data_IF_225864079507
#
_entry.id   IF_225864079507
#
_cell.length_a   1.000
_cell.length_b   1.000
_cell.length_c   1.000
_cell.angle_alpha   90.00
_cell.angle_beta   90.00
_cell.angle_gamma   90.00
#
_symmetry.space_group_name_H-M   'P 1'
#
loop_
_entity.id
_entity.type
_entity.pdbx_description
1 polymer ?
#
# COMPACT_ATOMS: atom_id res chain seq x y z
N UNK A 1 -50.60 39.75 9.00
CA UNK A 1 -50.41 40.29 9.85
C UNK A 1 -50.11 38.97 10.77
N UNK A 2 -49.39 38.71 12.37
CA UNK A 2 -49.02 38.16 12.89
C UNK A 2 -50.64 37.28 13.85
N UNK A 3 -50.62 36.23 14.12
CA UNK A 3 -51.70 35.65 14.78
C UNK A 3 -51.41 36.43 16.08
N UNK A 4 -52.22 36.64 17.25
CA UNK A 4 -52.50 36.90 18.83
C UNK A 4 -51.63 35.85 19.45
N UNK A 5 -50.47 35.17 19.83
CA UNK A 5 -49.63 34.32 20.25
C UNK A 5 -48.76 33.82 19.65
N UNK A 6 -48.52 34.09 18.39
CA UNK A 6 -47.11 33.52 17.72
C UNK A 6 -45.92 34.73 17.83
N UNK A 7 -44.92 33.94 17.39
CA UNK A 7 -43.56 34.96 18.24
C UNK A 7 -43.30 35.09 16.03
N UNK A 8 -42.78 36.55 16.43
CA UNK A 8 -42.21 37.03 14.66
C UNK A 8 -41.19 36.42 14.38
N UNK A 9 -40.88 36.65 13.33
CA UNK A 9 -39.33 36.01 13.19
C UNK A 9 -38.40 36.79 13.23
N UNK A 10 -38.37 37.70 13.70
CA UNK A 10 -37.17 38.37 14.63
C UNK A 10 -36.55 37.76 15.63
N UNK A 11 -37.56 36.97 15.97
CA UNK A 11 -37.38 36.57 17.47
C UNK A 11 -37.44 34.79 17.24
N UNK A 12 -37.23 34.68 16.19
CA UNK A 12 -37.13 33.03 15.45
C UNK A 12 -35.54 32.72 15.39
N UNK A 13 -35.07 31.44 15.46
CA UNK A 13 -33.30 31.08 15.22
C UNK A 13 -33.03 31.50 13.15
N UNK A 14 -33.98 31.30 12.93
CA UNK A 14 -33.95 31.88 11.27
C UNK A 14 -33.96 32.50 10.82
N UNK A 15 -33.68 33.96 11.86
CA UNK A 15 -33.50 35.12 11.88
C UNK A 15 -31.97 35.27 11.25
N UNK A 16 -31.46 34.24 11.96
CA UNK A 16 -29.89 34.75 11.48
C UNK A 16 -29.90 34.41 9.87
N UNK A 17 -30.47 33.36 9.15
CA UNK A 17 -30.47 33.11 7.80
C UNK A 17 -31.13 34.20 7.14
N UNK A 18 -32.32 35.17 7.43
CA UNK A 18 -32.73 36.08 6.72
C UNK A 18 -31.40 36.78 6.58
N UNK A 19 -31.92 37.10 5.14
CA UNK A 19 -31.05 38.60 3.96
C UNK A 19 -31.48 39.56 4.15
N UNK A 20 -30.30 40.40 4.44
CA UNK A 20 -30.39 41.83 4.77
C UNK A 20 -30.53 42.78 3.96
N UNK A 21 -30.93 42.36 2.77
CA UNK A 21 -30.92 43.04 1.32
C UNK A 21 -31.86 43.15 0.70
N UNK A 22 -32.00 41.74 0.27
CA UNK A 22 -32.94 41.16 -1.08
C UNK A 22 -34.53 41.11 -0.58
N UNK A 23 -34.60 41.67 0.80
CA UNK A 23 -36.70 41.20 0.88
C UNK A 23 -37.12 42.35 1.10
N UNK A 24 -36.72 43.49 0.41
CA UNK A 24 -37.83 44.82 0.23
C UNK A 24 -38.14 45.61 1.33
N UNK A 25 -39.50 45.55 1.53
CA UNK A 25 -40.38 46.21 2.65
C UNK A 25 -40.72 44.69 3.70
N UNK A 26 -40.41 43.51 3.36
CA UNK A 26 -40.59 42.62 4.26
C UNK A 26 -39.76 43.13 5.71
N UNK A 27 -40.58 43.57 6.80
CA UNK A 27 -40.52 43.56 8.26
C UNK A 27 -40.25 42.34 9.23
N UNK A 28 -39.42 41.81 9.15
CA UNK A 28 -39.23 40.26 10.32
C UNK A 28 -39.74 40.12 11.22
N UNK A 29 -40.50 41.78 11.73
CA UNK A 29 -40.62 41.95 13.55
C UNK A 29 -42.11 41.55 13.31
N UNK A 30 -43.04 41.76 12.04
CA UNK A 30 -44.18 41.72 11.73
C UNK A 30 -44.56 40.30 11.02
N UNK A 31 -43.94 39.51 10.82
CA UNK A 31 -43.91 38.18 9.56
C UNK A 31 -43.93 37.18 10.78
N UNK A 32 -44.43 35.77 10.55
CA UNK A 32 -44.21 34.99 11.35
C UNK A 32 -43.28 33.89 10.65
N UNK A 33 -42.61 33.01 11.22
CA UNK A 33 -41.23 32.35 10.59
C UNK A 33 -42.15 31.05 9.89
N UNK A 34 -43.49 30.68 10.18
CA UNK A 34 -44.08 29.86 8.99
C UNK A 34 -45.09 30.62 8.11
N UNK A 35 -44.81 31.39 7.78
CA UNK A 35 -45.39 32.32 6.99
C UNK A 35 -45.00 32.40 5.44
N UNK A 36 -46.82 31.83 4.27
CA UNK A 36 -46.57 31.23 2.64
C UNK A 36 -45.28 32.62 1.77
N UNK A 37 -45.65 33.15 2.50
CA UNK A 37 -44.65 34.64 1.87
C UNK A 37 -43.23 33.90 1.31
N UNK A 38 -42.93 34.14 0.10
CA UNK A 38 -41.50 33.84 -0.30
C UNK A 38 -40.46 35.06 0.38
N UNK A 39 -39.40 34.22 0.81
CA UNK A 39 -38.47 35.36 1.68
C UNK A 39 -36.83 34.93 1.15
N UNK A 40 -36.05 35.67 0.82
CA UNK A 40 -34.46 35.55 0.60
C UNK A 40 -33.87 35.21 1.72
N UNK A 41 -33.10 34.07 1.48
CA UNK A 41 -32.30 33.63 2.44
C UNK A 41 -30.97 33.58 2.25
N UNK A 42 -29.96 33.45 3.39
CA UNK A 42 -28.75 33.61 2.96
C UNK A 42 -28.08 32.60 4.01
N UNK A 43 -27.05 31.94 3.74
CA UNK A 43 -26.24 30.78 4.66
C UNK A 43 -24.90 31.60 5.33
N UNK A 44 -25.11 31.59 6.63
CA UNK A 44 -24.29 32.37 7.76
C UNK A 44 -22.75 31.12 6.95
N UNK A 45 -22.79 30.08 6.82
CA UNK A 45 -21.58 28.86 6.38
C UNK A 45 -20.82 29.43 4.98
N UNK A 46 -21.96 28.61 4.18
CA UNK A 46 -21.21 29.20 2.75
C UNK A 46 -21.75 30.27 1.99
N UNK A 47 -22.48 31.45 2.51
CA UNK A 47 -22.77 32.41 1.54
C UNK A 47 -24.00 32.23 0.62
N UNK A 48 -24.25 31.41 0.50
CA UNK A 48 -25.31 31.00 -0.69
C UNK A 48 -26.42 31.26 -0.40
N UNK A 49 -27.19 31.84 -1.20
CA UNK A 49 -28.97 32.68 -1.06
C UNK A 49 -29.47 32.22 -1.75
N UNK A 50 -30.60 32.00 -1.23
CA UNK A 50 -31.74 31.12 -2.08
C UNK A 50 -33.13 31.73 -1.63
N UNK A 51 -34.28 31.54 -2.18
CA UNK A 51 -35.46 32.31 -2.29
C UNK A 51 -36.81 31.34 -2.54
N UNK A 52 -36.97 30.65 -0.65
CA UNK A 52 -38.23 29.42 -0.53
C UNK A 52 -39.37 30.49 0.76
N UNK A 53 -40.30 30.09 1.02
CA UNK A 53 -41.50 30.24 1.54
C UNK A 53 -40.76 30.23 3.39
N UNK A 54 -41.05 30.76 4.22
CA UNK A 54 -41.22 30.73 5.07
C UNK A 54 -41.16 29.40 5.93
N UNK A 55 -42.76 29.23 5.24
CA UNK A 55 -43.08 27.61 5.43
C UNK A 55 -42.40 26.85 5.77
N UNK A 56 -41.72 26.79 4.57
CA UNK A 56 -41.04 25.59 3.94
C UNK A 56 -39.32 25.49 4.74
N UNK A 57 -39.17 26.61 5.19
CA UNK A 57 -37.70 26.40 6.03
C UNK A 57 -38.11 26.32 7.87
N UNK A 58 -39.34 26.91 7.69
CA UNK A 58 -39.49 26.06 9.61
C UNK A 58 -39.70 25.28 9.51
N UNK A 59 -41.19 24.39 8.53
CA UNK A 59 -41.53 23.46 9.16
C UNK A 59 -40.49 21.92 8.31
N UNK A 60 -40.25 22.31 6.88
CA UNK A 60 -39.43 20.96 6.32
C UNK A 60 -37.79 21.10 6.84
N UNK A 61 -37.57 21.80 7.47
CA UNK A 61 -35.77 21.96 7.90
C UNK A 61 -34.80 22.06 7.05
N UNK A 62 -35.21 22.49 5.32
CA UNK A 62 -34.75 22.47 4.15
C UNK A 62 -34.45 23.55 4.49
N UNK A 63 -32.80 23.20 5.21
CA UNK A 63 -31.47 24.02 4.94
C UNK A 63 -30.59 24.30 3.80
N UNK A 64 -29.83 25.14 3.77
CA UNK A 64 -29.10 25.54 3.00
C UNK A 64 -29.00 24.26 2.01
N UNK A 65 -29.18 24.78 0.75
CA UNK A 65 -29.24 23.17 -0.87
C UNK A 65 -27.94 23.33 -0.98
N UNK A 66 -27.32 24.41 -0.89
CA UNK A 66 -25.81 23.69 -1.31
C UNK A 66 -24.73 23.37 0.32
N UNK A 67 -25.21 23.59 1.26
CA UNK A 67 -24.86 22.86 2.35
C UNK A 67 -25.45 21.19 1.86
N UNK A 68 -26.17 21.34 1.45
CA UNK A 68 -26.86 19.93 1.50
C UNK A 68 -26.25 19.49 0.24
N UNK A 69 -25.66 19.47 -0.71
CA UNK A 69 -25.15 19.21 -2.16
C UNK A 69 -26.18 19.12 -3.05
N UNK A 70 -27.40 19.91 -2.61
CA UNK A 70 -28.87 19.88 -4.00
C UNK A 70 -28.30 20.84 -4.97
N UNK A 71 -27.61 21.88 -4.43
CA UNK A 71 -27.38 22.74 -5.59
C UNK A 71 -25.30 22.63 -5.63
N UNK A 72 -24.85 22.80 -6.25
CA UNK A 72 -23.33 23.00 -6.61
C UNK A 72 -22.89 24.22 -6.82
N UNK A 73 -22.30 24.92 -6.71
CA UNK A 73 -22.07 26.40 -5.93
C UNK A 73 -20.14 25.77 -5.79
N UNK A 74 -19.57 27.06 -6.04
CA UNK A 74 -17.60 27.40 -5.96
C UNK A 74 -17.44 26.89 -4.27
N UNK A 75 -18.17 26.86 -3.60
CA UNK A 75 -17.77 26.34 -2.03
C UNK A 75 -18.13 25.04 -2.14
N UNK A 76 -18.74 24.46 -2.49
CA UNK A 76 -18.94 22.85 -2.36
C UNK A 76 -18.58 21.85 -3.43
N UNK A 77 -18.35 22.34 -4.45
CA UNK A 77 -18.31 21.71 -5.80
C UNK A 77 -16.48 20.68 -5.50
N UNK A 78 -16.44 19.72 -6.42
CA UNK A 78 -15.25 19.05 -6.30
C UNK A 78 -13.85 19.70 -6.46
N UNK A 79 -14.16 20.41 -7.30
CA UNK A 79 -12.67 21.38 -7.85
C UNK A 79 -12.22 22.10 -6.04
N UNK A 80 -12.85 23.01 -5.39
CA UNK A 80 -12.88 23.24 -4.49
C UNK A 80 -12.83 22.68 -3.05
N UNK A 81 -13.59 21.42 -2.74
CA UNK A 81 -13.31 20.02 -1.84
C UNK A 81 -12.66 19.09 -1.86
N UNK A 82 -12.02 18.88 -3.20
CA UNK A 82 -11.72 17.17 -3.24
C UNK A 82 -10.42 17.43 -4.64
N UNK A 83 -9.65 18.36 -4.40
CA UNK A 83 -8.68 18.94 -5.71
C UNK A 83 -7.84 17.63 -6.19
N UNK A 84 -7.42 17.19 -4.93
CA UNK A 84 -6.73 15.46 -5.76
C UNK A 84 -7.57 14.70 -6.77
N UNK A 85 -8.71 14.72 -6.50
CA UNK A 85 -9.91 13.85 -7.42
C UNK A 85 -10.44 14.68 -8.75
N UNK A 86 -9.83 16.21 -8.35
CA UNK A 86 -10.41 17.12 -9.84
C UNK A 86 -9.02 16.51 -10.41
N UNK A 87 -7.84 16.59 -10.04
CA UNK A 87 -6.36 15.98 -10.59
C UNK A 87 -6.51 14.74 -11.58
N UNK A 88 -7.59 13.70 -11.16
CA UNK A 88 -7.91 12.60 -11.65
C UNK A 88 -8.93 12.48 -12.89
N UNK A 89 -9.45 13.84 -12.90
CA UNK A 89 -10.67 14.04 -13.36
C UNK A 89 -10.30 13.95 -15.03
N UNK A 90 -11.17 12.77 -16.05
CA UNK A 90 -10.64 12.93 -16.94
C UNK A 90 -10.67 13.97 -17.67
N UNK A 91 -9.89 14.48 -18.83
CA UNK A 91 -10.18 15.62 -19.36
C UNK A 91 -10.93 15.67 -20.46
N UNK A 92 -11.40 14.63 -21.48
CA UNK A 92 -12.43 14.80 -22.57
C UNK A 92 -13.53 13.92 -22.41
N UNK A 93 -13.67 12.63 -21.76
CA UNK A 93 -14.29 11.54 -21.39
C UNK A 93 -15.97 12.16 -20.42
N UNK A 94 -16.12 13.32 -19.93
CA UNK A 94 -17.24 13.56 -19.02
C UNK A 94 -17.70 14.59 -19.61
N UNK A 95 -18.14 14.63 -20.99
CA UNK A 95 -18.50 15.53 -21.73
C UNK A 95 -18.49 17.09 -21.29
N UNK A 96 -19.67 17.81 -20.84
CA UNK A 96 -19.76 19.13 -20.36
C UNK A 96 -19.39 19.33 -18.96
N UNK A 97 -19.15 17.80 -18.34
CA UNK A 97 -19.29 18.34 -17.00
C UNK A 97 -17.73 18.54 -16.17
N UNK A 98 -17.61 19.07 -15.20
CA UNK A 98 -16.78 19.29 -14.68
C UNK A 98 -16.41 19.63 -13.09
N UNK A 99 -15.11 19.27 -12.68
CA UNK A 99 -15.05 19.23 -10.92
C UNK A 99 -15.51 20.77 -10.29
N UNK A 100 -15.66 21.92 -11.35
CA UNK A 100 -16.44 23.20 -10.74
C UNK A 100 -17.39 22.58 -10.97
N UNK A 101 -18.45 22.02 -11.83
CA UNK A 101 -19.96 21.97 -11.75
C UNK A 101 -20.14 20.44 -11.30
N UNK A 102 -19.69 20.01 -10.20
CA UNK A 102 -19.98 18.60 -9.76
C UNK A 102 -19.62 18.84 -8.11
N UNK A 103 -20.82 17.95 -7.30
CA UNK A 103 -20.05 17.80 -6.08
C UNK A 103 -19.28 16.48 -6.20
N UNK A 104 -18.11 16.33 -4.94
CA UNK A 104 -17.18 14.82 -5.52
C UNK A 104 -18.18 13.58 -5.05
N UNK A 105 -19.42 13.84 -3.92
CA UNK A 105 -19.89 12.67 -3.60
C UNK A 105 -21.37 12.41 -4.71
N UNK A 106 -20.47 12.66 -6.08
CA UNK A 106 -22.33 12.86 -7.03
C UNK A 106 -22.27 11.11 -7.58
N UNK A 107 -23.65 10.69 -7.18
CA UNK A 107 -23.69 9.60 -7.72
C UNK A 107 -23.61 8.90 -9.51
N UNK A 108 -23.33 10.33 -10.25
CA UNK A 108 -22.91 10.56 -11.62
C UNK A 108 -21.37 9.03 -12.06
N UNK A 109 -21.28 8.28 -12.64
CA UNK A 109 -20.46 7.57 -13.52
C UNK A 109 -19.71 8.68 -14.28
N UNK A 110 -18.55 8.41 -13.49
CA UNK A 110 -17.46 9.70 -14.35
C UNK A 110 -16.35 8.93 -14.65
N UNK A 111 -15.53 9.28 -15.80
CA UNK A 111 -14.25 8.89 -16.32
C UNK A 111 -13.26 9.10 -15.43
N UNK A 112 -12.20 8.98 -15.31
CA UNK A 112 -11.10 9.02 -14.29
C UNK A 112 -9.60 8.52 -14.77
N UNK A 113 -8.15 8.90 -14.67
CA UNK A 113 -7.22 8.91 -15.69
C UNK A 113 -6.27 9.09 -14.25
N UNK A 114 -5.50 8.28 -14.41
CA UNK A 114 -4.38 8.00 -12.79
C UNK A 114 -3.57 8.86 -13.40
N UNK A 115 -3.07 9.64 -12.54
CA UNK A 115 -1.97 10.55 -12.64
C UNK A 115 -0.41 9.67 -12.49
N UNK A 116 -0.74 8.58 -11.80
CA UNK A 116 0.54 8.18 -11.78
C UNK A 116 1.04 7.13 -13.10
N UNK A 117 0.23 6.20 -13.57
CA UNK A 117 0.20 4.98 -14.91
C UNK A 117 -0.85 5.26 -15.84
N UNK A 118 -1.70 6.58 -15.84
CA UNK A 118 -2.28 7.07 -17.15
C UNK A 118 -3.43 6.13 -17.42
N UNK A 119 -3.84 5.10 -16.51
CA UNK A 119 -5.28 4.10 -16.50
C UNK A 119 -6.03 4.92 -16.50
N UNK A 120 -6.86 4.69 -18.06
CA UNK A 120 -8.33 5.31 -17.70
C UNK A 120 -9.34 4.14 -16.88
N UNK A 121 -10.54 4.90 -16.12
CA UNK A 121 -11.70 3.65 -15.72
C UNK A 121 -12.87 4.44 -15.54
N UNK A 122 -13.64 3.91 -15.26
CA UNK A 122 -15.00 4.76 -14.98
C UNK A 122 -15.62 3.79 -14.03
N UNK A 123 -16.13 5.42 -12.93
CA UNK A 123 -16.57 4.36 -11.51
C UNK A 123 -17.46 6.01 -10.78
N UNK A 124 -18.33 5.79 -9.88
CA UNK A 124 -18.90 6.76 -9.76
C UNK A 124 -18.57 7.53 -8.60
N UNK A 125 -18.92 9.09 -8.58
CA UNK A 125 -17.79 9.87 -7.82
C UNK A 125 -17.89 9.95 -6.12
N UNK A 126 -19.27 9.26 -5.55
CA UNK A 126 -19.29 9.11 -4.56
C UNK A 126 -18.64 7.40 -3.87
N UNK A 127 -18.13 6.95 -4.81
CA UNK A 127 -17.67 5.34 -4.67
C UNK A 127 -15.70 5.81 -4.29
N UNK A 128 -15.83 7.36 -5.12
CA UNK A 128 -14.23 7.53 -4.86
C UNK A 128 -14.36 8.43 -3.41
N UNK A 129 -15.05 9.11 -2.77
CA UNK A 129 -15.00 9.54 -1.78
C UNK A 129 -15.57 8.91 -0.32
N UNK A 130 -16.38 8.19 -0.62
CA UNK A 130 -16.74 6.93 0.44
C UNK A 130 -16.05 5.71 1.11
N UNK A 131 -15.62 5.51 -0.45
CA UNK A 131 -14.85 4.06 0.44
C UNK A 131 -13.50 4.04 -0.37
N UNK A 132 -13.12 5.60 -0.67
CA UNK A 132 -11.07 5.72 -1.16
C UNK A 132 -11.36 5.12 -2.17
N UNK A 133 -11.67 4.43 -2.96
CA UNK A 133 -11.52 3.68 -4.61
C UNK A 133 -10.81 4.52 -5.41
N UNK A 134 -9.50 3.68 -5.80
CA UNK A 134 -8.51 4.18 -6.46
C UNK A 134 -8.11 4.10 -7.61
N UNK A 135 -7.16 3.76 -8.37
CA UNK A 135 -6.67 3.51 -9.40
C UNK A 135 -6.42 1.91 -9.62
N UNK A 136 -7.69 0.82 -10.68
CA UNK A 136 -7.25 -0.51 -10.34
C UNK A 136 -6.52 -0.81 -10.83
N UNK A 137 -5.35 -0.22 -11.45
CA UNK A 137 -4.29 -0.92 -12.39
C UNK A 137 -3.35 -0.63 -10.95
N UNK A 138 -2.94 0.51 -10.48
CA UNK A 138 -2.08 0.72 -9.12
C UNK A 138 -2.51 -0.32 -8.49
N UNK A 139 -3.50 -0.86 -8.29
CA UNK A 139 -3.76 -1.89 -7.13
C UNK A 139 -3.80 -3.37 -7.69
N UNK A 140 -3.65 -3.30 -8.66
CA UNK A 140 -3.34 -5.03 -9.34
C UNK A 140 -4.92 -5.77 -8.98
N UNK A 141 -6.05 -4.43 -9.22
CA UNK A 141 -6.42 -5.23 -9.51
C UNK A 141 -7.54 -5.24 -11.50
N UNK A 142 -7.17 -4.51 -11.82
CA UNK A 142 -7.02 -4.37 -13.54
C UNK A 142 -4.95 -4.70 -13.72
N UNK A 143 -5.27 -5.67 -15.24
CA UNK A 143 -4.09 -5.76 -15.74
C UNK A 143 -4.15 -4.89 -16.64
N UNK A 144 -3.00 -3.97 -16.89
CA UNK A 144 -2.76 -3.23 -17.85
C UNK A 144 -0.94 -3.18 -18.44
N UNK A 145 -0.31 -2.56 -19.51
CA UNK A 145 0.41 -2.76 -19.94
C UNK A 145 1.77 -2.06 -18.76
N UNK A 146 1.38 -1.27 -18.06
CA UNK A 146 1.89 -0.66 -16.59
C UNK A 146 2.22 -1.67 -15.74
N UNK A 147 1.77 -2.37 -15.14
CA UNK A 147 1.38 -3.52 -13.93
C UNK A 147 1.76 -4.95 -14.61
N UNK A 148 1.55 -5.56 -15.70
CA UNK A 148 1.76 -6.86 -15.82
C UNK A 148 3.12 -7.45 -15.18
N UNK A 149 2.95 -8.30 -15.60
CA UNK A 149 4.00 -9.47 -14.84
C UNK A 149 5.52 -9.23 -15.67
N UNK A 150 5.95 -9.21 -17.41
CA UNK A 150 6.81 -8.92 -17.85
C UNK A 150 7.44 -7.35 -17.19
N UNK A 151 6.88 -6.43 -17.13
CA UNK A 151 7.22 -5.19 -16.66
C UNK A 151 7.83 -5.20 -15.23
N UNK A 152 7.04 -5.79 -13.77
CA UNK A 152 6.98 -5.89 -12.90
C UNK A 152 7.90 -6.52 -12.37
N UNK A 153 8.42 -7.45 -13.05
CA UNK A 153 8.53 -9.02 -12.27
C UNK A 153 9.26 -9.69 -13.49
N UNK A 154 9.88 -9.52 -14.24
CA UNK A 154 10.79 -9.94 -15.64
C UNK A 154 11.15 -11.48 -15.37
N UNK A 155 12.09 -11.32 -14.02
CA UNK A 155 12.85 -12.89 -13.57
C UNK A 155 11.71 -13.72 -13.57
N UNK A 156 10.47 -13.34 -13.05
CA UNK A 156 9.20 -14.17 -12.52
C UNK A 156 8.55 -14.89 -13.79
N UNK A 157 8.23 -14.01 -15.09
CA UNK A 157 8.04 -14.09 -16.26
C UNK A 157 8.86 -14.98 -17.16
N UNK A 158 10.11 -14.66 -17.02
CA UNK A 158 10.65 -15.81 -17.52
C UNK A 158 10.83 -17.41 -17.45
N UNK A 159 10.34 -17.23 -16.22
CA UNK A 159 10.01 -18.40 -15.66
C UNK A 159 8.41 -19.12 -15.99
N UNK A 160 7.68 -18.44 -17.01
CA UNK A 160 6.90 -18.57 -17.30
C UNK A 160 6.51 -19.75 -18.66
N UNK A 161 5.62 -21.11 -17.91
CA UNK A 161 6.28 -22.38 -18.90
C UNK A 161 6.13 -21.56 -20.64
N UNK A 162 6.26 -22.38 -21.94
CA UNK A 162 5.94 -21.85 -22.76
C UNK A 162 4.99 -21.95 -23.65
N UNK A 163 4.57 -23.63 -23.50
CA UNK A 163 3.57 -24.20 -23.85
C UNK A 163 2.08 -24.50 -22.75
N UNK A 164 2.81 -24.80 -21.88
CA UNK A 164 1.65 -25.48 -20.62
C UNK A 164 0.23 -24.48 -20.39
N UNK A 165 0.53 -23.24 -20.69
CA UNK A 165 -0.48 -22.15 -20.45
C UNK A 165 -1.75 -21.67 -21.34
N UNK A 166 -0.80 -22.39 -22.30
CA UNK A 166 -2.23 -22.43 -24.04
C UNK A 166 -1.47 -20.68 -24.32
N UNK A 167 -2.85 -20.05 -24.87
CA UNK A 167 -2.53 -18.73 -25.39
C UNK A 167 -2.17 -17.61 -24.29
N UNK A 168 -2.43 -17.95 -23.20
CA UNK A 168 -2.08 -17.14 -21.64
C UNK A 168 -0.57 -16.69 -21.79
N UNK A 169 0.01 -15.67 -21.93
CA UNK A 169 1.17 -15.02 -21.78
C UNK A 169 1.80 -14.12 -20.39
N UNK A 170 2.43 -13.73 -20.38
CA UNK A 170 2.79 -13.30 -18.58
C UNK A 170 2.59 -11.67 -18.93
N UNK A 171 1.69 -11.61 -19.82
CA UNK A 171 0.79 -9.72 -19.87
C UNK A 171 -0.07 -9.64 -19.76
N UNK A 172 -0.69 -11.09 -19.81
CA UNK A 172 -2.08 -10.68 -19.07
C UNK A 172 -2.24 -11.31 -17.07
N UNK A 173 -1.16 -10.89 -16.74
CA UNK A 173 -1.65 -11.48 -15.41
C UNK A 173 -0.55 -10.19 -14.54
N UNK A 174 -0.72 -9.41 -13.33
CA UNK A 174 -0.20 -9.02 -12.55
C UNK A 174 0.55 -10.18 -11.59
N UNK A 175 1.66 -9.70 -11.54
CA UNK A 175 2.82 -10.98 -10.57
C UNK A 175 2.41 -11.54 -9.34
N UNK A 176 1.30 -10.86 -8.85
CA UNK A 176 0.20 -11.00 -7.41
C UNK A 176 -0.12 -12.10 -7.88
N UNK A 177 -0.74 -12.39 -8.75
CA UNK A 177 -2.22 -13.20 -8.99
C UNK A 177 -2.30 -14.22 -8.61
N UNK A 178 -3.99 -14.90 -8.34
CA UNK A 178 -4.19 -16.03 -7.42
C UNK A 178 -4.43 -17.39 -8.70
N UNK A 179 -4.19 -16.91 -10.08
CA UNK A 179 -4.33 -18.20 -10.70
C UNK A 179 -3.42 -19.23 -10.59
N UNK A 180 -3.49 -20.48 -10.60
CA UNK A 180 -2.43 -21.28 -11.05
C UNK A 180 -1.72 -21.47 -12.52
N UNK A 181 -0.78 -21.48 -12.57
CA UNK A 181 0.37 -20.86 -13.30
C UNK A 181 1.14 -22.33 -13.84
N UNK A 182 1.28 -22.65 -14.66
CA UNK A 182 2.35 -23.73 -15.13
C UNK A 182 3.67 -22.77 -15.04
N UNK A 183 5.04 -23.30 -14.70
CA UNK A 183 6.08 -22.67 -14.14
C UNK A 183 7.24 -23.52 -14.75
N UNK A 184 8.19 -22.98 -15.17
CA UNK A 184 10.00 -23.48 -15.91
C UNK A 184 10.90 -23.12 -15.42
N UNK A 185 11.30 -23.64 -14.70
CA UNK A 185 12.82 -23.15 -14.05
C UNK A 185 14.07 -23.64 -15.08
N UNK A 186 14.69 -22.74 -14.96
CA UNK A 186 16.48 -23.20 -15.92
C UNK A 186 16.65 -24.16 -15.46
N UNK A 187 16.63 -24.82 -14.70
CA UNK A 187 16.86 -26.14 -14.45
C UNK A 187 15.92 -27.15 -15.00
N UNK A 188 15.22 -27.23 -15.45
CA UNK A 188 14.48 -27.69 -16.03
C UNK A 188 13.19 -28.26 -15.49
N UNK A 189 13.25 -28.30 -14.00
CA UNK A 189 11.46 -28.20 -13.54
C UNK A 189 10.40 -27.71 -13.91
N UNK A 190 9.93 -28.38 -13.62
CA UNK A 190 8.11 -27.68 -14.62
C UNK A 190 7.29 -28.05 -13.14
N UNK A 191 6.42 -27.32 -12.82
CA UNK A 191 5.05 -26.60 -11.63
C UNK A 191 4.35 -26.00 -11.76
N UNK A 192 3.11 -26.38 -10.81
CA UNK A 192 2.10 -25.64 -10.92
C UNK A 192 2.35 -24.42 -9.74
N UNK A 193 1.65 -23.32 -9.52
CA UNK A 193 1.84 -22.36 -8.56
C UNK A 193 0.93 -21.03 -8.72
N UNK A 194 0.28 -20.57 -8.05
CA UNK A 194 0.04 -19.10 -7.87
C UNK A 194 0.85 -18.27 -8.08
N UNK A 195 1.05 -17.38 -9.01
CA UNK A 195 1.46 -16.00 -9.33
C UNK A 195 2.03 -15.72 -7.82
N UNK A 196 1.49 -15.03 -7.30
CA UNK A 196 1.25 -15.04 -5.90
C UNK A 196 2.45 -15.09 -4.91
N UNK A 197 2.20 -17.02 -5.07
CA UNK A 197 3.29 -17.90 -4.24
C UNK A 197 4.70 -17.57 -4.73
N UNK A 198 4.84 -17.21 -6.05
CA UNK A 198 6.00 -17.03 -6.67
C UNK A 198 6.45 -15.85 -6.47
N UNK A 199 5.87 -14.87 -6.84
CA UNK A 199 6.36 -13.55 -6.21
C UNK A 199 7.02 -12.94 -5.28
N UNK A 200 6.06 -14.05 -3.82
CA UNK A 200 6.97 -13.66 -2.41
C UNK A 200 8.09 -14.09 -2.66
N UNK A 201 8.62 -14.85 -3.02
CA UNK A 201 9.77 -16.01 -3.35
C UNK A 201 11.09 -14.57 -3.53
N UNK A 202 11.65 -14.44 -2.69
CA UNK A 202 12.81 -13.53 -3.06
C UNK A 202 13.44 -13.38 -4.31
N UNK A 203 14.17 -14.66 -4.67
CA UNK A 203 15.30 -15.52 -5.22
C UNK A 203 14.48 -15.75 -5.97
N UNK A 204 12.99 -15.98 -6.47
CA UNK A 204 12.34 -16.72 -7.82
C UNK A 204 12.86 -18.35 -7.81
N UNK A 205 13.59 -18.76 -7.02
CA UNK A 205 13.82 -20.23 -7.04
C UNK A 205 12.82 -21.29 -6.96
N UNK A 206 12.93 -22.27 -8.11
CA UNK A 206 12.49 -23.34 -7.86
C UNK A 206 12.61 -24.07 -6.50
N UNK A 207 11.60 -25.14 -5.96
CA UNK A 207 12.28 -26.04 -4.84
C UNK A 207 13.27 -26.31 -5.40
N UNK A 208 13.56 -27.42 -6.41
CA UNK A 208 14.67 -27.98 -6.58
C UNK A 208 16.15 -27.65 -6.09
N UNK A 209 16.03 -25.74 -6.98
CA UNK A 209 17.32 -25.18 -7.10
C UNK A 209 17.31 -24.60 -5.29
N UNK A 210 16.87 -24.42 -4.87
CA UNK A 210 16.40 -23.99 -3.30
C UNK A 210 17.12 -25.25 -2.68
N UNK A 211 16.39 -26.45 -2.64
CA UNK A 211 17.40 -27.77 -1.98
C UNK A 211 18.21 -27.53 -2.14
N UNK A 212 19.29 -27.57 -3.66
CA UNK A 212 20.36 -27.85 -4.17
C UNK A 212 21.08 -26.72 -3.03
N UNK A 213 20.94 -25.61 -2.88
CA UNK A 213 21.66 -24.08 -2.73
C UNK A 213 21.61 -24.59 -0.88
N UNK A 214 20.52 -25.27 -0.30
CA UNK A 214 20.70 -25.44 0.81
C UNK A 214 21.76 -26.47 1.57
N UNK A 215 21.68 -27.66 0.40
CA UNK A 215 22.84 -28.27 0.93
C UNK A 215 24.00 -28.37 0.57
N UNK A 216 24.40 -27.14 -0.32
CA UNK A 216 25.67 -26.99 -0.48
C UNK A 216 26.11 -26.37 0.99
N UNK A 217 25.17 -24.99 1.48
CA UNK A 217 25.56 -23.99 2.54
C UNK A 217 25.46 -24.65 3.92
N UNK A 218 24.97 -26.21 3.85
CA UNK A 218 24.83 -26.84 5.46
C UNK A 218 26.19 -27.66 4.85
N UNK A 219 26.54 -28.41 3.67
CA UNK A 219 27.72 -29.11 3.39
C UNK A 219 29.03 -27.56 3.58
N UNK A 220 28.85 -26.61 3.25
CA UNK A 220 29.93 -25.78 3.57
C UNK A 220 30.39 -25.45 4.86
N UNK A 221 29.42 -25.70 5.76
CA UNK A 221 29.10 -25.18 7.26
C UNK A 221 29.97 -26.16 7.62
N UNK A 222 29.57 -27.47 7.01
CA UNK A 222 30.25 -28.97 7.93
C UNK A 222 31.41 -29.26 7.42
N UNK A 223 31.89 -28.68 6.12
CA UNK A 223 33.07 -28.69 5.80
C UNK A 223 34.07 -27.30 6.17
N UNK A 224 33.46 -26.38 6.80
CA UNK A 224 33.90 -25.34 7.34
C UNK A 224 35.10 -25.95 8.64
N UNK A 225 33.95 -26.96 9.27
CA UNK A 225 34.51 -27.67 10.56
C UNK A 225 35.25 -28.68 10.24
N UNK A 226 34.90 -29.08 9.22
CA UNK A 226 36.29 -30.25 8.25
C UNK A 226 37.53 -29.52 8.27
N UNK A 227 37.59 -28.31 7.59
CA UNK A 227 38.92 -27.51 7.34
C UNK A 227 39.42 -26.45 8.78
N UNK A 228 38.72 -26.49 9.81
CA UNK A 228 39.28 -26.38 10.89
C UNK A 228 40.08 -27.99 11.37
N UNK A 229 39.80 -28.78 10.83
CA UNK A 229 40.38 -30.18 11.50
C UNK A 229 41.91 -30.01 10.45
N UNK A 230 41.27 -29.76 8.89
CA UNK A 230 42.22 -30.01 8.06
C UNK A 230 43.38 -28.84 8.13
N UNK A 231 43.00 -27.61 8.74
CA UNK A 231 44.42 -26.95 9.25
C UNK A 231 44.92 -27.43 10.06
N UNK A 232 44.46 -28.31 11.06
CA UNK A 232 45.44 -29.17 11.67
C UNK A 232 46.27 -29.99 11.60
N UNK A 233 46.51 -30.36 10.26
CA UNK A 233 47.24 -31.47 9.63
C UNK A 233 47.32 -31.42 8.01
N UNK A 234 47.60 -30.28 8.00
CA UNK A 234 48.44 -30.12 6.26
C UNK A 234 49.76 -29.54 6.66
N UNK A 235 50.74 -30.31 7.27
CA UNK A 235 52.37 -29.82 6.69
C UNK A 235 52.16 -29.26 5.47
N UNK A 236 53.06 -28.21 5.02
CA UNK A 236 53.13 -27.91 4.10
C UNK A 236 54.07 -28.99 3.10
N UNK A 237 53.22 -28.93 1.74
CA UNK A 237 54.29 -29.24 0.82
C UNK A 237 53.78 -29.46 -0.68
N UNK A 238 52.97 -28.78 -1.37
CA UNK A 238 52.61 -28.82 -3.33
C UNK A 238 51.28 -28.27 -3.52
N UNK A 239 51.53 -27.89 -4.38
CA UNK A 239 50.79 -26.39 -5.17
C UNK A 239 49.74 -26.76 -5.73
N UNK A 240 48.16 -27.06 -6.04
CA UNK A 240 47.58 -27.20 -6.75
C UNK A 240 45.62 -27.30 -6.08
N UNK A 241 45.22 -25.70 -5.61
CA UNK A 241 44.35 -25.25 -5.98
C UNK A 241 43.47 -23.70 -5.86
N UNK A 242 44.16 -22.91 -7.03
CA UNK A 242 44.72 -21.74 -6.96
C UNK A 242 43.41 -20.61 -6.98
N UNK A 243 41.98 -20.79 -7.10
CA UNK A 243 41.05 -20.21 -7.33
C UNK A 243 40.16 -20.23 -6.59
N UNK A 244 39.98 -20.74 -5.03
CA UNK A 244 39.44 -20.96 -3.71
C UNK A 244 40.04 -19.82 -2.52
N UNK A 245 41.13 -19.19 -3.01
CA UNK A 245 41.76 -19.14 -1.78
C UNK A 245 42.56 -17.74 -1.73
N UNK A 246 41.44 -16.73 -2.97
CA UNK A 246 41.58 -15.12 -2.59
C UNK A 246 40.52 -14.57 -1.80
N UNK A 247 39.15 -15.04 -1.70
CA UNK A 247 38.34 -14.93 -0.31
C UNK A 247 38.55 -15.39 0.78
N UNK A 248 39.44 -16.40 1.20
CA UNK A 248 39.82 -16.68 2.63
C UNK A 248 40.78 -16.24 2.81
N UNK A 249 41.94 -15.79 1.95
CA UNK A 249 42.58 -14.55 3.19
C UNK A 249 43.05 -13.15 3.14
N UNK A 250 41.92 -12.85 2.44
CA UNK A 250 41.30 -11.31 2.59
C UNK A 250 40.60 -11.86 4.43
N UNK A 251 39.27 -13.09 4.07
CA UNK A 251 39.22 -12.97 5.88
C UNK A 251 40.00 -13.10 6.89
N UNK A 252 41.93 -13.29 6.27
CA UNK A 252 42.96 -13.53 7.59
C UNK A 252 43.39 -12.40 7.58
N UNK A 253 43.33 -10.89 7.09
CA UNK A 253 43.87 -10.03 7.36
C UNK A 253 42.97 -8.93 8.15
N UNK A 254 41.80 -9.51 8.23
CA UNK A 254 40.95 -8.45 8.71
C UNK A 254 40.38 -9.12 10.42
N UNK A 255 40.60 -9.92 10.87
CA UNK A 255 40.53 -11.01 11.81
C UNK A 255 41.45 -10.26 13.35
N UNK A 256 42.50 -9.99 12.52
CA UNK A 256 43.67 -9.53 14.09
C UNK A 256 43.47 -8.21 14.23
N UNK A 257 42.82 -7.68 13.48
CA UNK A 257 42.75 -6.23 13.79
C UNK A 257 41.43 -5.55 14.22
N UNK A 258 40.41 -6.25 14.79
CA UNK A 258 39.06 -6.31 15.22
C UNK A 258 38.32 -6.87 16.45
N UNK A 259 39.09 -6.32 17.85
CA UNK A 259 38.29 -6.63 19.18
C UNK A 259 37.22 -5.27 18.66
N UNK A 260 36.25 -6.04 19.33
CA UNK A 260 34.63 -5.56 19.35
C UNK A 260 33.58 -4.99 17.91
N UNK A 261 32.67 -5.79 17.65
CA UNK A 261 31.52 -5.36 17.52
C UNK A 261 30.92 -6.17 16.40
N UNK A 262 30.06 -6.88 17.16
CA UNK A 262 28.68 -7.95 16.83
C UNK A 262 27.91 -7.24 15.96
N UNK A 263 27.69 -6.77 14.64
CA UNK A 263 27.10 -6.07 13.90
C UNK A 263 27.53 -7.04 12.33
N UNK A 264 27.69 -7.61 11.81
CA UNK A 264 27.68 -8.18 10.45
C UNK A 264 27.99 -9.77 9.63
N UNK A 265 26.45 -10.08 10.71
CA UNK A 265 25.76 -10.90 9.66
C UNK A 265 23.89 -10.55 9.43
N UNK A 266 23.73 -9.17 9.60
CA UNK A 266 22.89 -8.16 9.59
C UNK A 266 23.14 -7.53 8.41
N UNK A 267 24.03 -7.34 8.29
CA UNK A 267 24.50 -6.33 6.96
C UNK A 267 25.17 -7.01 5.68
N UNK A 268 25.22 -8.20 5.38
CA UNK A 268 26.16 -8.98 4.51
C UNK A 268 24.63 -9.36 3.87
N UNK A 269 23.77 -9.13 3.77
CA UNK A 269 22.35 -9.74 3.42
C UNK A 269 21.38 -8.37 2.21
N UNK A 270 22.07 -7.01 2.37
CA UNK A 270 21.22 -6.06 1.91
C UNK A 270 22.04 -5.28 1.35
N UNK A 271 22.65 -5.90 0.00
CA UNK A 271 23.47 -4.22 -0.49
C UNK A 271 24.02 -4.80 -1.94
N UNK A 272 22.89 -4.77 -2.72
CA UNK A 272 23.08 -4.64 -4.42
C UNK A 272 21.64 -4.08 -5.09
N UNK A 273 21.95 -2.21 -5.52
CA UNK A 273 21.19 -1.52 -6.27
C UNK A 273 19.24 -1.57 -6.17
N UNK A 274 18.80 -0.60 -5.49
CA UNK A 274 19.44 0.66 -5.82
C UNK A 274 18.40 1.98 -4.75
N UNK A 275 19.60 2.96 -4.69
CA UNK A 275 19.35 4.43 -4.00
C UNK A 275 18.12 4.95 -3.34
N UNK A 276 18.71 5.02 -1.88
CA UNK A 276 18.56 6.58 -1.11
C UNK A 276 19.32 6.56 0.06
N UNK A 277 19.56 7.95 -0.01
CA UNK A 277 20.26 8.78 1.27
C UNK A 277 18.89 9.15 2.53
N UNK A 278 19.24 9.51 2.91
CA UNK A 278 19.66 10.12 4.48
C UNK A 278 20.07 9.71 6.18
N UNK A 279 20.38 10.61 6.49
CA UNK A 279 21.23 9.96 8.11
C UNK A 279 20.47 10.72 9.44
N UNK A 280 21.54 9.86 10.42
CA UNK A 280 20.87 10.17 11.63
C UNK A 280 20.99 8.74 13.02
N UNK A 281 21.83 9.04 13.45
CA UNK A 281 21.94 9.25 14.76
C UNK A 281 23.55 8.83 15.75
N UNK A 282 23.99 9.81 16.02
CA UNK A 282 24.67 9.50 16.95
C UNK A 282 25.01 9.56 18.11
N UNK A 283 25.53 8.50 18.93
CA UNK A 283 25.62 8.67 20.13
C UNK A 283 24.74 8.07 20.79
N UNK A 284 24.98 6.85 21.93
CA UNK A 284 24.61 6.62 23.43
C UNK A 284 24.99 5.34 23.94
N UNK A 285 25.99 5.63 24.62
CA UNK A 285 26.43 4.58 25.57
C UNK A 285 25.62 4.54 26.66
N UNK A 286 24.73 3.70 26.73
CA UNK A 286 24.60 3.15 28.27
C UNK A 286 23.46 1.41 27.79
N UNK A 287 24.03 0.77 28.23
CA UNK A 287 22.78 -0.26 28.41
C UNK A 287 23.18 -1.59 29.47
N UNK A 288 22.93 -2.06 30.87
CA UNK A 288 23.95 -2.68 31.73
C UNK A 288 23.58 -3.96 31.02
N UNK A 289 24.68 -4.70 32.42
CA UNK A 289 25.31 -5.77 31.44
C UNK A 289 24.83 -7.33 31.87
N UNK A 290 23.23 -7.18 32.54
CA UNK A 290 22.85 -8.11 33.23
C UNK A 290 21.69 -8.77 31.94
N UNK A 291 21.72 -8.11 31.10
CA UNK A 291 20.05 -9.08 30.21
C UNK A 291 21.14 -9.75 29.03
N UNK A 292 21.82 -9.90 28.93
CA UNK A 292 22.95 -10.67 28.40
C UNK A 292 22.92 -12.23 28.56
N UNK A 293 22.97 -12.52 29.57
CA UNK A 293 23.09 -14.30 30.09
C UNK A 293 21.98 -15.18 29.94
N UNK A 294 20.55 -14.15 30.06
CA UNK A 294 19.27 -15.10 29.86
C UNK A 294 19.14 -15.33 28.06
N UNK A 295 19.61 -14.38 27.28
CA UNK A 295 20.00 -14.79 25.78
C UNK A 295 20.92 -16.16 25.28
N UNK A 296 21.65 -16.04 26.06
CA UNK A 296 22.08 -17.37 25.64
C UNK A 296 21.81 -18.79 25.99
N UNK A 297 20.62 -18.57 27.22
CA UNK A 297 20.54 -20.12 27.58
C UNK A 297 19.10 -20.63 26.85
N UNK A 298 18.19 -19.56 26.07
CA UNK A 298 17.39 -19.56 25.17
C UNK A 298 17.88 -19.98 24.08
N UNK A 299 18.92 -19.75 23.61
CA UNK A 299 19.19 -20.08 22.02
C UNK A 299 20.58 -21.50 21.95
N UNK A 300 20.68 -21.82 23.64
CA UNK A 300 21.09 -23.32 23.68
C UNK A 300 20.51 -24.49 24.04
N UNK A 301 19.12 -24.02 24.20
CA UNK A 301 17.65 -24.95 24.69
C UNK A 301 17.39 -25.07 23.17
N UNK A 302 17.15 -24.22 22.50
CA UNK A 302 16.64 -23.80 21.44
C UNK A 302 17.34 -24.83 20.12
N UNK A 303 18.61 -24.82 20.15
CA UNK A 303 19.23 -25.57 19.16
C UNK A 303 19.34 -26.89 19.94
N UNK A 304 19.29 -26.89 21.41
CA UNK A 304 19.16 -28.53 21.53
C UNK A 304 18.08 -29.06 20.95
N UNK A 305 16.47 -28.27 21.27
CA UNK A 305 15.34 -29.18 21.11
C UNK A 305 15.25 -29.25 19.60
N UNK A 306 15.97 -28.42 18.85
CA UNK A 306 16.26 -29.20 17.36
C UNK A 306 17.20 -30.16 16.96
N UNK A 307 18.59 -30.07 17.76
CA UNK A 307 19.08 -31.37 17.69
C UNK A 307 18.39 -32.91 18.17
N UNK A 308 17.68 -32.77 19.89
CA UNK A 308 16.51 -34.13 19.40
C UNK A 308 15.83 -33.99 19.04
N UNK A 309 14.50 -32.83 18.28
CA UNK A 309 13.71 -33.01 17.51
C UNK A 309 14.42 -34.10 16.14
N UNK A 310 15.54 -33.55 15.68
CA UNK A 310 16.08 -34.41 14.44
C UNK A 310 16.62 -35.60 14.74
N UNK A 311 17.07 -36.02 16.13
CA UNK A 311 17.11 -37.41 16.93
C UNK A 311 16.54 -38.53 16.97
N UNK A 312 15.02 -37.63 16.83
CA UNK A 312 13.74 -38.64 17.50
C UNK A 312 12.84 -39.04 15.95
N UNK A 313 13.18 -38.07 15.24
CA UNK A 313 12.80 -37.98 13.77
C UNK A 313 13.52 -38.96 13.31
N UNK A 314 14.98 -39.18 13.14
CA UNK A 314 15.94 -40.20 12.63
C UNK A 314 15.70 -41.84 12.83
N UNK A 315 15.61 -41.51 14.46
CA UNK A 315 15.38 -43.07 15.23
C UNK A 315 13.98 -43.71 14.33
N UNK A 316 12.51 -42.79 14.92
CA UNK A 316 11.29 -43.38 13.81
C UNK A 316 11.66 -43.55 12.52
N UNK A 317 12.16 -43.10 11.58
CA UNK A 317 12.04 -43.21 9.84
C UNK A 317 12.87 -44.86 10.18
N UNK A 318 14.06 -44.82 11.38
CA UNK A 318 14.81 -46.74 11.08
C UNK A 318 13.44 -47.43 11.60
N UNK A 319 12.65 -47.64 11.77
CA UNK A 319 11.63 -48.98 12.76
C UNK A 319 10.57 -48.86 11.74
N UNK A 320 10.40 -48.08 10.27
CA UNK A 320 9.98 -48.51 8.69
C UNK A 320 10.72 -49.05 8.02
#
# INVERSE_FOLDING_TARGET
>A
MLRKGCKSLADHPLMAEFHSTKNGSLDPHVIAAGTPKRIWWQCGKCGYEWHVTGHDRAKHGSGCPACQNRIVTDWNCMATTHPELAMEFHPSKNGNLSPATLVAGTHKRLWWQCRKCGYEWQVVGNSRVRYKSGCPACSNKQVTSWNNMTVTHPRLASQFHPTKNGALTPHDFVAHTRTVLWWKCHCGYEWRAAGSSRARCKRYECKRCASKRYSTIVRCVICGDRIKRWLSFVRTDEPTCSVMCADVLFYRRRLKNMVYRTRLLKDMLLFEGDGCAMPGCMNSRSASKNNQWHACEIHRVYVMGLIRKYRWARSRAAQD
#
